data_IF_949539455622
#
_entry.id   IF_949539455622
#
_cell.length_a   1.000
_cell.length_b   1.000
_cell.length_c   1.000
_cell.angle_alpha   90.00
_cell.angle_beta   90.00
_cell.angle_gamma   90.00
#
_symmetry.space_group_name_H-M   'P 1'
#
loop_
_entity.id
_entity.type
_entity.pdbx_description
1 polymer ?
#
# COMPACT_ATOMS: atom_id res chain seq x y z
N UNK A 1 -3.75 20.96 -19.75
CA UNK A 1 -2.99 20.66 -19.75
C UNK A 1 -2.45 19.93 -20.81
N UNK A 2 -1.23 20.24 -21.70
CA UNK A 2 -1.01 20.18 -23.06
C UNK A 2 -1.24 18.18 -22.81
N UNK A 3 -1.94 18.18 -24.01
CA UNK A 3 -1.75 16.02 -24.02
C UNK A 3 -0.58 16.23 -25.01
N UNK A 4 0.67 15.24 -24.28
CA UNK A 4 1.60 15.13 -24.93
C UNK A 4 1.10 13.35 -25.89
N UNK A 5 1.19 13.73 -27.39
CA UNK A 5 0.92 12.76 -28.13
C UNK A 5 1.91 11.89 -28.07
N UNK A 6 2.16 10.61 -27.88
CA UNK A 6 2.83 9.20 -27.62
C UNK A 6 3.86 9.02 -29.09
N UNK A 7 5.22 9.57 -28.78
CA UNK A 7 5.74 9.49 -30.07
C UNK A 7 6.08 8.01 -30.66
N UNK A 8 5.65 7.22 -30.02
CA UNK A 8 5.35 5.85 -30.70
C UNK A 8 4.37 5.39 -31.68
N UNK A 9 2.85 5.94 -31.14
CA UNK A 9 1.66 5.85 -31.96
C UNK A 9 0.62 7.04 -32.22
N UNK A 10 1.49 7.63 -31.68
CA UNK A 10 0.80 9.43 -32.31
C UNK A 10 -0.48 9.38 -31.60
N UNK A 11 -0.68 8.70 -30.24
CA UNK A 11 -2.39 8.63 -29.89
C UNK A 11 -1.95 10.11 -28.34
N UNK A 12 -2.60 10.74 -27.77
CA UNK A 12 -2.89 10.98 -26.68
C UNK A 12 -1.93 10.06 -25.40
N UNK A 13 -1.18 10.70 -24.56
CA UNK A 13 -1.03 9.83 -23.55
C UNK A 13 -1.82 9.95 -22.85
N UNK A 14 -1.99 8.81 -21.85
CA UNK A 14 -3.04 8.60 -20.98
C UNK A 14 -2.76 9.73 -19.81
N UNK A 15 -1.30 9.44 -18.89
CA UNK A 15 -0.77 10.53 -17.75
C UNK A 15 0.64 10.82 -18.50
N UNK A 16 1.03 12.09 -17.78
CA UNK A 16 2.29 12.69 -17.76
C UNK A 16 3.65 11.46 -18.51
N UNK A 17 4.25 11.82 -19.88
CA UNK A 17 5.07 10.69 -20.36
C UNK A 17 4.70 9.51 -19.72
N UNK A 18 3.17 8.84 -20.24
CA UNK A 18 2.11 7.72 -19.96
C UNK A 18 2.14 6.98 -21.31
N UNK A 19 1.83 6.56 -21.98
CA UNK A 19 0.93 5.76 -23.12
C UNK A 19 0.42 4.41 -22.83
N UNK A 20 -0.35 4.04 -22.22
CA UNK A 20 -1.52 2.94 -21.78
C UNK A 20 -0.84 2.15 -23.11
N UNK A 21 -1.63 1.90 -24.16
CA UNK A 21 -1.49 1.32 -25.11
C UNK A 21 -0.24 1.00 -25.77
N UNK A 22 0.82 1.61 -25.99
CA UNK A 22 2.71 1.25 -25.72
C UNK A 22 3.37 0.45 -24.66
N UNK A 23 2.78 1.23 -23.50
CA UNK A 23 3.37 0.62 -22.20
C UNK A 23 2.96 -0.44 -22.20
N UNK A 24 1.65 -1.27 -22.52
CA UNK A 24 0.75 -2.60 -21.95
C UNK A 24 1.49 -3.77 -23.51
N UNK A 25 2.07 -3.16 -24.47
CA UNK A 25 3.20 -3.80 -25.31
C UNK A 25 4.48 -4.03 -25.09
N UNK A 26 4.70 -3.10 -24.15
CA UNK A 26 6.17 -3.03 -23.42
C UNK A 26 6.44 -4.36 -22.62
N UNK A 27 5.70 -3.64 -21.72
CA UNK A 27 5.08 -5.21 -20.51
C UNK A 27 4.68 -6.43 -21.22
N UNK A 28 4.30 -6.54 -21.84
CA UNK A 28 3.62 -7.92 -22.28
C UNK A 28 4.96 -8.54 -23.58
N UNK A 29 5.91 -7.51 -23.83
CA UNK A 29 7.20 -8.54 -24.33
C UNK A 29 8.05 -8.81 -23.59
N UNK A 30 7.87 -8.20 -22.01
CA UNK A 30 9.21 -8.56 -20.90
C UNK A 30 8.59 -9.43 -20.10
N UNK A 31 7.14 -10.15 -19.69
CA UNK A 31 6.43 -11.18 -19.08
C UNK A 31 7.22 -12.16 -19.14
N UNK A 32 8.20 -12.98 -19.99
CA UNK A 32 9.02 -14.06 -19.87
C UNK A 32 10.19 -13.40 -19.24
N UNK A 33 10.86 -12.44 -19.03
CA UNK A 33 12.28 -11.72 -18.32
C UNK A 33 12.33 -12.01 -16.98
N UNK A 34 10.46 -11.82 -16.33
CA UNK A 34 10.59 -11.58 -14.98
C UNK A 34 9.53 -12.33 -14.04
N UNK A 35 9.99 -13.75 -13.88
CA UNK A 35 8.31 -14.78 -13.22
C UNK A 35 9.42 -15.11 -11.95
N UNK A 36 8.27 -15.11 -10.80
CA UNK A 36 8.40 -15.24 -9.22
C UNK A 36 8.55 -17.07 -9.22
N UNK A 37 8.40 -17.79 -10.19
CA UNK A 37 8.28 -19.40 -10.05
C UNK A 37 6.71 -19.23 -9.58
N UNK A 38 5.86 -18.79 -9.49
CA UNK A 38 4.69 -18.86 -8.96
C UNK A 38 3.54 -17.72 -9.61
N UNK A 39 2.78 -18.93 -10.51
CA UNK A 39 1.56 -18.19 -11.52
C UNK A 39 0.81 -17.16 -11.22
N UNK A 40 0.47 -17.23 -10.14
CA UNK A 40 -0.66 -16.38 -8.93
C UNK A 40 -0.17 -15.44 -8.88
N UNK A 41 1.22 -15.06 -8.24
CA UNK A 41 1.89 -13.97 -8.18
C UNK A 41 2.35 -13.05 -9.42
N UNK A 42 2.76 -13.91 -10.36
CA UNK A 42 2.83 -12.99 -11.99
C UNK A 42 1.60 -12.99 -12.82
N UNK A 43 0.70 -13.50 -12.60
CA UNK A 43 -0.69 -13.50 -12.70
C UNK A 43 -0.84 -11.98 -12.34
N UNK A 44 -0.85 -12.20 -11.02
CA UNK A 44 -1.20 -10.54 -9.84
C UNK A 44 -0.40 -9.16 -10.45
N UNK A 45 0.77 -9.71 -10.79
CA UNK A 45 1.81 -8.72 -11.36
C UNK A 45 1.79 -8.08 -12.37
N UNK A 46 0.85 -8.69 -13.58
CA UNK A 46 0.61 -9.11 -14.97
C UNK A 46 -0.67 -8.09 -15.05
N UNK A 47 -1.64 -8.54 -14.57
CA UNK A 47 -3.16 -7.91 -14.44
C UNK A 47 -2.31 -6.52 -13.80
N UNK A 48 -1.73 -6.26 -13.13
CA UNK A 48 -1.20 -4.73 -12.45
C UNK A 48 -1.12 -3.93 -13.57
N UNK A 49 0.41 -4.30 -14.08
CA UNK A 49 0.60 -3.77 -15.51
C UNK A 49 0.13 -3.18 -16.40
N UNK A 50 -0.29 -4.11 -16.96
CA UNK A 50 -1.55 -4.21 -17.84
C UNK A 50 -2.82 -2.78 -17.92
N UNK A 51 -3.11 -2.58 -16.50
CA UNK A 51 -4.39 -2.28 -16.36
C UNK A 51 -3.53 -0.61 -15.93
N UNK A 52 -2.33 -0.07 -15.77
CA UNK A 52 -1.57 0.73 -15.11
C UNK A 52 -1.85 2.01 -16.26
N UNK A 53 -2.34 3.10 -15.39
CA UNK A 53 -2.66 4.35 -16.62
C UNK A 53 -1.41 5.36 -16.22
N UNK A 54 -0.85 4.89 -15.24
CA UNK A 54 0.57 5.44 -14.84
C UNK A 54 1.87 4.92 -14.32
N UNK A 55 2.96 5.07 -13.84
CA UNK A 55 3.85 4.70 -13.58
C UNK A 55 3.49 4.51 -11.91
N UNK A 56 3.03 5.33 -11.10
CA UNK A 56 2.97 4.77 -9.63
C UNK A 56 2.17 3.62 -9.75
N UNK A 57 1.15 3.40 -10.29
CA UNK A 57 0.45 2.22 -10.39
C UNK A 57 0.76 1.06 -10.64
N UNK A 58 2.19 0.81 -11.51
CA UNK A 58 3.64 -0.21 -11.58
C UNK A 58 3.85 -1.30 -10.40
N UNK A 59 3.23 -2.41 -10.65
CA UNK A 59 3.90 -3.51 -9.42
C UNK A 59 5.47 -3.87 -10.24
N UNK A 60 5.80 -4.51 -9.57
CA UNK A 60 6.93 -5.52 -10.47
C UNK A 60 7.39 -6.82 -9.46
N UNK A 61 7.95 -7.81 -10.14
CA UNK A 61 8.55 -8.74 -9.32
C UNK A 61 9.82 -8.19 -9.27
N UNK A 62 10.41 -8.18 -7.71
CA UNK A 62 11.70 -7.57 -7.59
C UNK A 62 12.61 -8.47 -6.90
N UNK A 63 13.78 -8.99 -7.73
CA UNK A 63 14.27 -9.75 -6.98
C UNK A 63 15.08 -9.56 -6.07
N UNK A 64 15.42 -10.84 -5.30
CA UNK A 64 15.94 -10.32 -3.53
C UNK A 64 17.43 -9.54 -3.61
N UNK A 65 18.10 -10.16 -4.49
CA UNK A 65 19.80 -9.89 -4.27
C UNK A 65 19.42 -8.03 -4.62
N UNK A 66 18.55 -7.25 -5.66
CA UNK A 66 18.30 -5.84 -5.57
C UNK A 66 17.97 -4.90 -4.17
N UNK A 67 18.22 -5.53 -3.32
CA UNK A 67 17.90 -5.28 -2.26
C UNK A 67 19.38 -5.20 -0.90
N UNK A 68 19.98 -4.05 -0.55
CA UNK A 68 21.15 -3.78 0.43
C UNK A 68 20.82 -3.79 1.60
N UNK A 69 21.26 -3.58 2.72
CA UNK A 69 21.33 -3.04 4.06
C UNK A 69 19.90 -3.75 4.68
N UNK A 70 19.65 -5.02 4.21
CA UNK A 70 18.30 -5.59 5.28
C UNK A 70 18.27 -5.39 6.56
N UNK A 71 17.17 -5.23 7.46
CA UNK A 71 17.04 -5.32 8.64
C UNK A 71 15.94 -5.67 8.79
N UNK A 72 15.61 -6.18 9.92
CA UNK A 72 14.53 -6.08 10.65
C UNK A 72 14.06 -5.10 11.56
N UNK A 73 13.28 -4.29 11.27
CA UNK A 73 12.68 -3.04 12.36
C UNK A 73 11.49 -2.98 12.60
N UNK A 74 10.72 -4.44 12.52
CA UNK A 74 9.72 -4.29 13.47
C UNK A 74 8.93 -6.03 13.04
N UNK A 75 8.01 -6.41 14.17
CA UNK A 75 8.29 -7.75 14.21
C UNK A 75 5.93 -7.82 15.15
N UNK A 76 5.43 -8.33 14.92
CA UNK A 76 3.68 -7.89 15.07
C UNK A 76 3.29 -9.12 15.07
N UNK A 77 1.69 -8.93 15.32
CA UNK A 77 0.49 -10.24 15.07
C UNK A 77 0.37 -11.09 13.43
N UNK A 78 0.84 -9.32 12.34
CA UNK A 78 0.67 -9.70 11.34
C UNK A 78 2.32 -9.84 10.15
N UNK A 79 2.57 -10.22 11.01
CA UNK A 79 4.17 -10.44 9.69
C UNK A 79 5.31 -9.62 10.45
N UNK A 80 6.22 -9.66 10.21
CA UNK A 80 7.88 -9.27 10.37
C UNK A 80 8.41 -8.00 9.15
N UNK A 81 8.58 -6.79 9.51
CA UNK A 81 9.22 -5.76 8.84
C UNK A 81 10.61 -5.65 8.40
N UNK A 82 11.03 -5.48 7.40
CA UNK A 82 12.67 -5.22 7.50
C UNK A 82 12.64 -3.83 6.51
N UNK A 83 13.35 -2.99 7.00
CA UNK A 83 14.09 -2.01 6.02
C UNK A 83 15.35 -2.50 5.46
N UNK A 84 15.12 -1.87 4.13
CA UNK A 84 16.32 -2.05 3.04
C UNK A 84 16.48 -1.47 1.96
N UNK A 85 17.20 -1.04 1.07
CA UNK A 85 17.87 -0.26 0.00
C UNK A 85 18.04 -0.84 -1.40
N UNK A 86 16.56 -0.64 -1.80
CA UNK A 86 16.24 -0.83 -3.19
C UNK A 86 17.56 -0.40 -4.27
N UNK A 87 17.86 -1.01 -5.12
CA UNK A 87 19.35 -0.53 -5.84
C UNK A 87 18.86 0.04 -7.47
N UNK A 88 17.83 -0.35 -7.72
CA UNK A 88 17.26 -0.04 -8.90
C UNK A 88 16.33 0.95 -9.33
N UNK A 89 15.64 1.37 -8.15
CA UNK A 89 14.38 1.92 -8.36
C UNK A 89 13.29 2.04 -8.81
N UNK A 90 12.25 2.60 -8.70
CA UNK A 90 11.15 1.52 -9.34
C UNK A 90 10.91 2.39 -11.17
N UNK A 91 10.02 1.39 -11.80
CA UNK A 91 9.37 1.92 -13.14
C UNK A 91 9.29 3.52 -13.14
N UNK A 92 9.98 4.42 -14.01
CA UNK A 92 9.16 5.70 -14.33
C UNK A 92 8.63 5.86 -15.68
N UNK A 93 9.52 5.54 -16.78
CA UNK A 93 8.88 5.45 -17.78
C UNK A 93 9.48 5.03 -18.86
N UNK A 94 8.81 4.31 -20.01
CA UNK A 94 9.56 3.78 -21.06
C UNK A 94 11.00 5.02 -21.69
N UNK A 95 11.85 4.11 -21.99
CA UNK A 95 12.82 4.76 -22.76
C UNK A 95 12.88 4.11 -24.40
N UNK A 96 12.54 5.15 -25.26
CA UNK A 96 12.47 4.82 -26.95
C UNK A 96 13.53 4.25 -27.14
N UNK A 97 14.73 5.49 -27.02
CA UNK A 97 15.77 5.53 -27.63
C UNK A 97 16.37 4.08 -27.68
N UNK A 98 16.40 3.96 -26.28
CA UNK A 98 17.56 3.04 -25.58
C UNK A 98 16.80 1.33 -25.44
N UNK A 99 15.39 1.05 -25.25
CA UNK A 99 14.04 -0.08 -25.90
C UNK A 99 14.36 -0.26 -24.26
N UNK A 100 14.23 0.57 -23.18
CA UNK A 100 14.67 -0.17 -21.99
C UNK A 100 13.49 0.49 -20.77
N UNK A 101 12.81 0.11 -19.87
CA UNK A 101 12.92 0.87 -18.74
C UNK A 101 13.67 1.83 -17.98
N UNK A 102 13.28 3.06 -17.93
CA UNK A 102 13.85 3.86 -17.28
C UNK A 102 13.56 4.04 -15.98
N UNK A 103 14.24 3.70 -14.71
CA UNK A 103 14.12 3.68 -13.44
C UNK A 103 14.55 4.85 -12.94
N UNK A 104 13.84 5.65 -11.74
CA UNK A 104 14.22 6.71 -10.83
C UNK A 104 14.34 5.82 -9.32
N UNK A 105 14.65 6.94 -8.31
CA UNK A 105 15.59 6.74 -7.15
C UNK A 105 16.11 5.51 -6.70
N UNK A 106 17.21 5.73 -7.50
CA UNK A 106 18.06 4.56 -7.38
C UNK A 106 18.79 4.54 -5.74
N UNK A 107 18.72 3.53 -5.16
CA UNK A 107 19.49 3.48 -3.94
C UNK A 107 18.09 3.91 -2.70
N UNK A 108 16.94 3.26 -3.20
CA UNK A 108 15.42 3.75 -2.24
C UNK A 108 15.08 3.24 -1.63
N UNK A 109 14.88 3.61 -0.86
CA UNK A 109 14.31 3.10 0.71
C UNK A 109 13.12 2.59 0.70
N UNK A 110 13.31 1.33 0.99
CA UNK A 110 11.67 0.46 1.04
C UNK A 110 11.52 -0.03 2.51
N UNK A 111 10.42 -0.70 2.49
CA UNK A 111 9.91 -1.82 3.92
C UNK A 111 9.86 -3.21 3.24
N UNK A 112 10.03 -4.17 3.20
CA UNK A 112 9.79 -5.34 2.93
C UNK A 112 8.94 -5.99 4.16
N UNK A 113 7.20 -6.30 3.49
CA UNK A 113 6.31 -6.76 4.68
C UNK A 113 6.35 -8.35 4.11
N UNK A 114 6.93 -9.04 5.22
CA UNK A 114 7.01 -10.66 5.40
C UNK A 114 5.84 -10.97 6.29
N UNK A 115 4.90 -11.85 5.42
CA UNK A 115 4.05 -12.53 6.60
C UNK A 115 4.73 -14.09 7.18
N UNK A 116 4.07 -13.98 7.95
CA UNK A 116 4.53 -15.12 9.68
C UNK A 116 3.93 -16.60 8.47
N UNK A 117 2.52 -16.77 8.05
CA UNK A 117 1.85 -17.85 7.70
C UNK A 117 1.28 -17.53 6.46
N UNK A 118 1.41 -18.15 5.05
CA UNK A 118 1.31 -18.05 3.53
C UNK A 118 1.07 -16.81 2.69
N UNK A 119 1.01 -16.90 1.98
CA UNK A 119 0.62 -15.51 0.91
C UNK A 119 -0.42 -15.31 1.22
N UNK A 120 -0.66 -14.00 1.86
CA UNK A 120 -1.64 -13.22 1.87
C UNK A 120 -1.91 -12.35 0.96
N UNK A 121 -2.37 -13.05 -0.25
CA UNK A 121 -2.70 -12.39 -1.53
C UNK A 121 -4.11 -11.28 -1.21
N UNK A 122 -5.07 -11.31 -0.29
CA UNK A 122 -5.89 -10.13 -0.46
C UNK A 122 -5.38 -8.75 0.48
N UNK A 123 -4.57 -9.18 1.63
CA UNK A 123 -4.02 -8.11 1.72
C UNK A 123 -2.50 -7.19 0.80
N UNK A 124 -2.29 -8.04 -0.26
CA UNK A 124 -1.78 -7.74 -1.21
C UNK A 124 -2.65 -6.66 -2.40
N UNK A 125 -3.79 -7.42 -2.29
CA UNK A 125 -4.62 -7.04 -3.52
C UNK A 125 -5.66 -5.54 -3.11
N UNK A 126 -5.52 -5.68 -1.50
CA UNK A 126 -5.92 -4.37 -0.65
C UNK A 126 -5.11 -3.68 -0.80
N UNK A 127 -3.53 -3.53 -0.54
CA UNK A 127 -2.98 -2.47 -0.64
C UNK A 127 -2.68 -1.81 -2.04
N UNK A 128 -2.77 -3.05 -3.16
CA UNK A 128 -2.38 -2.32 -4.16
C UNK A 128 -3.89 -1.42 -4.68
N UNK A 129 -4.68 -2.07 -4.48
CA UNK A 129 -6.26 -1.27 -4.79
C UNK A 129 -6.71 -0.15 -3.61
N UNK A 130 -6.26 0.25 -2.82
CA UNK A 130 -5.93 1.15 -1.93
C UNK A 130 -4.90 2.33 -1.72
N UNK A 131 -3.69 2.18 -2.63
CA UNK A 131 -2.74 2.77 -3.28
C UNK A 131 -3.15 3.46 -4.14
N UNK A 132 -3.97 2.70 -5.44
CA UNK A 132 -4.06 3.04 -6.69
C UNK A 132 -5.32 3.88 -7.00
N UNK A 133 -6.16 4.13 -6.18
CA UNK A 133 -7.20 4.65 -6.05
C UNK A 133 -7.38 6.06 -6.69
N UNK A 134 -8.21 6.30 -7.34
CA UNK A 134 -8.46 7.38 -8.65
C UNK A 134 -8.34 8.69 -7.52
N UNK A 135 -8.94 8.66 -6.37
CA UNK A 135 -9.31 9.82 -5.72
C UNK A 135 -8.36 10.60 -4.41
N UNK A 136 -6.29 9.41 -4.83
CA UNK A 136 -6.04 9.88 -3.96
C UNK A 136 -5.30 8.69 -3.01
N UNK A 137 -4.22 7.98 -3.24
CA UNK A 137 -3.96 7.18 -2.59
C UNK A 137 -3.78 7.19 -0.94
N UNK A 138 -4.46 5.89 -0.05
CA UNK A 138 -5.14 5.92 1.00
C UNK A 138 -3.79 5.43 1.77
N UNK A 139 -3.22 4.73 0.71
CA UNK A 139 -2.18 3.53 1.90
C UNK A 139 -0.69 3.88 1.03
N UNK A 140 0.12 3.50 1.93
CA UNK A 140 1.51 3.76 1.17
C UNK A 140 1.91 3.34 -0.05
N UNK A 141 3.20 3.28 -1.02
CA UNK A 141 3.06 2.95 -2.34
C UNK A 141 3.55 1.52 -2.07
N UNK A 142 2.92 0.94 -3.15
CA UNK A 142 3.66 -0.50 -3.25
C UNK A 142 4.26 -0.47 -4.44
N UNK A 143 5.36 -0.94 -4.52
CA UNK A 143 6.09 -1.19 -5.52
C UNK A 143 6.53 -2.65 -6.27
N UNK A 144 5.63 -3.81 -4.90
CA UNK A 144 5.63 -4.75 -5.99
C UNK A 144 6.16 -6.20 -4.79
N UNK A 145 6.43 -7.21 -5.62
CA UNK A 145 6.57 -8.15 -4.61
C UNK A 145 8.11 -9.13 -4.65
N UNK A 146 8.53 -9.52 -3.79
CA UNK A 146 9.51 -10.33 -3.57
C UNK A 146 9.57 -11.41 -3.13
N UNK A 147 10.92 -12.41 -2.83
CA UNK A 147 10.81 -13.72 -2.11
C UNK A 147 12.25 -13.65 -1.57
N UNK A 148 11.95 -13.82 -0.06
CA UNK A 148 12.93 -14.24 0.84
C UNK A 148 13.74 -15.91 0.66
N UNK A 149 15.24 -15.43 -0.10
CA UNK A 149 15.91 -16.63 -0.71
C UNK A 149 15.81 -17.33 0.40
N UNK A 150 15.90 -17.49 1.59
CA UNK A 150 15.89 -18.36 2.86
C UNK A 150 14.38 -19.03 3.36
N UNK A 151 13.94 -18.21 3.48
CA UNK A 151 12.15 -19.03 3.85
C UNK A 151 11.68 -18.96 2.42
N UNK A 152 11.71 -18.90 1.36
CA UNK A 152 10.88 -18.67 0.31
C UNK A 152 9.30 -18.02 0.35
N UNK A 153 9.33 -17.04 1.62
CA UNK A 153 8.35 -16.74 1.40
C UNK A 153 8.29 -15.75 1.03
N UNK A 154 6.98 -15.32 0.63
CA UNK A 154 6.60 -14.06 -0.51
C UNK A 154 6.23 -12.54 0.16
N UNK A 155 7.39 -11.86 0.38
CA UNK A 155 7.11 -10.26 0.70
C UNK A 155 6.46 -9.17 -0.02
N UNK A 156 5.79 -8.04 0.44
CA UNK A 156 5.58 -6.99 0.16
C UNK A 156 6.81 -6.24 0.13
N UNK A 157 7.06 -4.99 -0.97
CA UNK A 157 8.17 -4.32 -1.24
C UNK A 157 6.88 -2.80 -1.37
N UNK A 158 7.20 -2.32 -0.07
CA UNK A 158 6.43 -0.87 0.26
C UNK A 158 7.22 0.38 0.56
N UNK A 159 6.72 1.53 0.50
CA UNK A 159 7.87 2.18 0.51
C UNK A 159 7.62 2.44 2.06
N UNK A 160 9.27 3.27 2.58
CA UNK A 160 9.82 2.89 3.64
C UNK A 160 8.99 4.48 4.51
N UNK A 161 8.63 4.66 5.24
CA UNK A 161 8.11 6.15 5.81
C UNK A 161 8.70 6.38 7.31
N UNK A 162 10.08 7.37 7.01
CA UNK A 162 10.58 7.87 8.29
C UNK A 162 9.97 8.34 9.50
N UNK A 163 9.28 8.81 9.86
CA UNK A 163 8.43 9.58 10.91
C UNK A 163 7.64 8.01 11.50
N UNK A 164 7.29 6.90 10.69
CA UNK A 164 6.71 5.70 11.35
C UNK A 164 5.35 6.09 11.75
N UNK A 165 4.70 5.78 12.64
CA UNK A 165 3.25 5.94 13.46
C UNK A 165 3.33 6.71 14.28
N UNK A 166 1.81 7.27 13.81
CA UNK A 166 0.99 8.54 14.63
C UNK A 166 1.11 8.09 16.20
N UNK A 167 1.09 7.08 16.64
CA UNK A 167 0.67 6.47 17.97
C UNK A 167 2.12 7.09 18.67
N UNK A 168 3.59 6.47 18.03
CA UNK A 168 4.72 6.76 18.80
C UNK A 168 5.24 8.48 18.52
N UNK A 169 4.71 9.17 17.30
CA UNK A 169 4.44 10.21 16.95
C UNK A 169 3.97 11.02 17.98
N UNK A 170 2.64 11.22 18.17
CA UNK A 170 1.78 11.29 19.62
C UNK A 170 2.07 11.31 20.67
N UNK A 171 2.80 10.44 21.09
CA UNK A 171 3.76 10.23 22.37
C UNK A 171 4.54 11.03 22.73
N UNK A 172 5.24 11.74 21.92
CA UNK A 172 6.36 13.02 21.77
C UNK A 172 5.87 13.84 21.74
N UNK A 173 4.71 14.61 20.75
CA UNK A 173 4.38 15.73 19.98
C UNK A 173 3.24 16.12 20.34
N UNK A 174 2.43 15.14 21.27
CA UNK A 174 1.40 15.76 21.45
C UNK A 174 0.44 16.97 21.78
N UNK A 175 1.25 17.73 22.40
CA UNK A 175 0.91 19.17 23.25
C UNK A 175 1.48 20.13 22.13
N UNK A 176 2.46 19.99 21.65
CA UNK A 176 3.17 20.76 20.44
C UNK A 176 2.00 20.51 18.94
N UNK A 177 1.26 19.68 18.51
CA UNK A 177 0.20 19.63 17.26
C UNK A 177 -0.91 20.92 17.76
N UNK A 178 -0.94 21.90 17.37
CA UNK A 178 -2.09 23.27 17.31
C UNK A 178 -3.53 22.11 17.02
N UNK A 179 -4.71 22.83 17.15
CA UNK A 179 -5.81 22.17 17.24
C UNK A 179 -6.02 22.57 15.40
N UNK A 180 -6.08 23.10 14.77
CA UNK A 180 -5.84 23.53 13.27
C UNK A 180 -5.26 22.33 12.52
N UNK A 181 -4.20 21.53 12.97
CA UNK A 181 -3.22 20.56 12.31
C UNK A 181 -4.25 19.81 12.93
N UNK A 182 -4.40 19.38 13.98
CA UNK A 182 -5.29 18.01 14.30
C UNK A 182 -6.18 17.91 13.81
N UNK A 183 -7.13 18.66 13.81
CA UNK A 183 -8.58 18.89 12.36
C UNK A 183 -8.21 18.78 10.80
N UNK A 184 -7.31 19.15 11.02
CA UNK A 184 -6.97 18.86 9.34
C UNK A 184 -5.97 17.30 9.17
N UNK A 185 -5.15 17.08 9.82
CA UNK A 185 -4.76 15.77 9.96
C UNK A 185 -6.21 14.68 10.14
N UNK A 186 -7.26 15.21 11.30
CA UNK A 186 -8.19 14.38 10.98
C UNK A 186 -9.60 14.56 9.98
N UNK A 187 -9.10 15.69 9.22
CA UNK A 187 -10.02 15.59 7.76
C UNK A 187 -9.80 14.73 6.73
N UNK A 188 -7.94 14.59 6.68
CA UNK A 188 -7.05 14.06 5.67
C UNK A 188 -7.58 12.28 6.02
N UNK A 189 -7.65 12.21 7.02
CA UNK A 189 -7.50 10.38 7.69
C UNK A 189 -9.24 9.96 7.16
N UNK A 190 -10.01 10.85 7.66
CA UNK A 190 -11.45 10.72 6.95
C UNK A 190 -11.27 10.56 5.68
N UNK A 191 -11.01 11.28 5.18
CA UNK A 191 -11.11 11.06 3.61
C UNK A 191 -9.96 10.08 3.09
N UNK A 192 -9.37 9.55 3.31
CA UNK A 192 -8.61 8.40 3.14
C UNK A 192 -9.62 7.15 3.38
N UNK A 193 -9.72 6.92 4.71
CA UNK A 193 -11.21 6.08 5.05
C UNK A 193 -12.60 6.06 3.97
N UNK A 194 -12.96 6.59 4.36
CA UNK A 194 -14.20 7.03 3.08
C UNK A 194 -13.61 6.45 1.35
N UNK A 195 -12.47 6.57 0.91
CA UNK A 195 -11.88 6.41 -0.56
C UNK A 195 -11.22 4.70 -0.24
N UNK A 196 -11.44 3.92 1.03
CA UNK A 196 -11.18 2.62 1.36
C UNK A 196 -12.60 2.08 1.50
N UNK A 197 -13.73 2.65 1.54
CA UNK A 197 -14.67 2.60 2.02
C UNK A 197 -15.37 2.17 1.14
N UNK A 198 -15.33 3.13 -0.23
CA UNK A 198 -15.73 3.28 -1.67
C UNK A 198 -15.22 1.87 -2.57
N UNK A 199 -14.38 1.18 -1.92
CA UNK A 199 -13.56 0.25 -2.60
C UNK A 199 -14.29 -1.14 -1.87
N UNK A 200 -15.13 -0.63 -1.24
CA UNK A 200 -16.00 -2.08 -0.45
C UNK A 200 -15.07 -2.76 0.32
N UNK A 201 -14.30 -2.00 0.79
CA UNK A 201 -12.95 -2.75 2.18
C UNK A 201 -13.56 -1.72 3.64
N UNK A 202 -13.25 -2.67 4.52
CA UNK A 202 -13.44 -2.80 5.74
C UNK A 202 -12.48 -3.08 6.93
N UNK A 203 -11.54 -2.29 7.63
CA UNK A 203 -9.69 -2.06 7.59
C UNK A 203 -9.66 -3.13 9.11
N UNK A 204 -11.11 -3.20 9.70
CA UNK A 204 -11.07 -3.69 11.06
C UNK A 204 -9.80 -3.68 12.45
N UNK A 205 -8.73 -3.05 11.64
CA UNK A 205 -7.56 -2.75 13.09
C UNK A 205 -6.95 -0.94 12.42
N UNK A 206 -8.05 -0.32 12.76
CA UNK A 206 -7.86 1.03 12.62
C UNK A 206 -7.39 1.58 13.62
N UNK A 207 -6.18 2.09 13.88
CA UNK A 207 -5.79 2.74 14.94
C UNK A 207 -4.44 3.67 14.99
N UNK A 208 -4.12 4.44 15.61
CA UNK A 208 -2.66 4.91 15.53
C UNK A 208 -1.86 4.36 15.14
N UNK A 209 -1.51 3.24 15.81
CA UNK A 209 -0.59 2.23 15.33
C UNK A 209 0.01 2.35 13.89
N UNK A 210 -1.41 1.95 12.93
CA UNK A 210 -1.60 1.81 11.79
C UNK A 210 -1.72 2.85 11.03
N UNK A 211 -1.48 4.48 11.22
CA UNK A 211 -1.47 5.04 10.88
C UNK A 211 0.38 5.64 10.40
N UNK A 212 0.77 5.63 9.11
CA UNK A 212 1.86 5.99 9.04
C UNK A 212 1.83 7.45 8.50
N UNK A 213 3.45 7.93 8.46
CA UNK A 213 3.74 9.33 7.57
C UNK A 213 4.85 9.47 7.71
N UNK A 214 5.15 10.01 5.99
CA UNK A 214 6.67 10.26 5.59
C UNK A 214 6.97 11.48 6.37
N UNK A 215 6.27 12.42 6.82
CA UNK A 215 6.63 13.87 7.76
C UNK A 215 5.28 13.95 8.55
N UNK A 216 4.80 13.88 9.59
CA UNK A 216 3.82 14.28 10.46
C UNK A 216 3.07 15.55 10.67
N UNK A 217 4.98 16.32 10.18
CA UNK A 217 4.50 18.12 9.63
C UNK A 217 3.76 18.39 8.47
N UNK A 218 4.15 17.42 7.44
CA UNK A 218 3.07 17.78 6.65
C UNK A 218 1.84 16.91 6.59
N UNK A 219 1.07 17.76 6.96
CA UNK A 219 -0.44 17.35 6.71
C UNK A 219 -0.90 16.16 5.22
N UNK A 220 -0.68 16.02 4.49
CA UNK A 220 -0.92 15.25 3.19
C UNK A 220 0.04 14.07 2.92
N UNK A 221 1.05 13.92 3.83
CA UNK A 221 1.94 13.02 3.85
C UNK A 221 1.21 11.62 4.78
N UNK A 222 0.15 11.47 5.24
CA UNK A 222 -0.47 10.77 6.21
C UNK A 222 -1.62 9.32 5.32
N UNK A 223 -0.74 8.03 6.01
CA UNK A 223 -1.22 7.12 4.95
C UNK A 223 -2.10 5.67 6.16
N UNK A 224 -2.76 5.41 5.58
CA UNK A 224 -3.48 4.10 6.74
C UNK A 224 -2.30 3.07 6.24
N UNK A 225 -2.68 1.60 6.95
CA UNK A 225 -1.77 0.92 6.75
C UNK A 225 -2.20 -0.40 7.47
N UNK A 226 -1.20 -2.06 7.19
CA UNK A 226 -1.84 -2.65 8.28
C UNK A 226 -3.01 -3.50 7.27
N UNK A 227 -3.34 -4.03 6.20
CA UNK A 227 -4.93 -4.27 5.90
C UNK A 227 -4.49 -6.08 6.35
N UNK A 228 -3.67 -6.64 7.16
CA UNK A 228 -3.88 -8.40 7.12
C UNK A 228 -5.14 -8.56 7.72
N UNK A 229 -6.25 -7.95 8.29
CA UNK A 229 -7.49 -8.01 8.91
C UNK A 229 -9.07 -7.35 7.96
N UNK A 230 -8.43 -6.69 7.19
CA UNK A 230 -9.08 -5.84 6.21
C UNK A 230 -10.07 -7.10 5.43
N UNK A 231 -11.37 -6.77 5.32
CA UNK A 231 -12.18 -7.79 4.64
C UNK A 231 -12.83 -6.93 3.05
N UNK A 232 -12.98 -7.62 2.37
CA UNK A 232 -13.95 -6.93 0.91
C UNK A 232 -15.61 -7.50 1.43
N UNK A 233 -16.12 -6.31 1.50
CA UNK A 233 -17.66 -6.36 1.61
C UNK A 233 -18.07 -7.73 0.28
N UNK A 234 -18.70 -8.43 0.82
CA UNK A 234 -19.58 -9.26 -0.06
C UNK A 234 -18.83 -10.97 -0.96
N UNK A 235 -17.48 -11.47 -0.28
CA UNK A 235 -17.04 -12.47 -0.12
C UNK A 235 -18.12 -13.55 0.62
N UNK A 236 -18.21 -14.60 0.05
CA UNK A 236 -19.21 -15.01 0.96
C UNK A 236 -18.25 -16.17 2.36
N UNK A 237 -19.05 -16.03 3.43
CA UNK A 237 -18.06 -16.21 4.82
C UNK A 237 -18.15 -17.67 4.89
N UNK A 238 -17.46 -18.42 3.77
CA UNK A 238 -17.41 -20.11 4.06
C UNK A 238 -15.93 -20.62 4.91
N UNK A 239 -15.75 -19.74 5.16
CA UNK A 239 -14.37 -20.04 6.09
C UNK A 239 -14.97 -20.31 7.59
N UNK A 240 -15.19 -21.37 7.93
CA UNK A 240 -15.55 -21.54 9.48
C UNK A 240 -13.83 -21.19 10.86
N UNK A 241 -12.81 -20.75 10.17
CA UNK A 241 -11.68 -21.16 11.45
C UNK A 241 -11.84 -18.76 11.16
N UNK A 242 -12.04 -18.89 12.48
CA UNK A 242 -11.67 -17.22 13.13
C UNK A 242 -12.85 -16.02 13.05
N UNK A 243 -13.78 -16.74 14.52
CA UNK A 243 -14.45 -15.74 14.75
C UNK A 243 -13.99 -15.15 16.37
N UNK A 244 -12.44 -15.09 16.07
CA UNK A 244 -11.72 -14.71 17.37
C UNK A 244 -12.00 -12.81 16.74
N UNK A 245 -12.39 -12.37 18.16
CA UNK A 245 -11.67 -10.61 17.78
C UNK A 245 -10.77 -10.47 17.53
N UNK A 246 -9.55 -10.10 16.74
CA UNK A 246 -8.11 -9.87 17.02
C UNK A 246 -8.07 -8.28 16.63
N UNK A 247 -8.70 -7.88 17.26
CA UNK A 247 -8.31 -6.09 17.19
C UNK A 247 -8.02 -6.05 18.71
N UNK A 248 -7.14 -4.74 18.73
CA UNK A 248 -6.57 -3.86 19.82
C UNK A 248 -7.41 -3.07 20.82
N UNK A 249 -7.72 -4.33 21.71
CA UNK A 249 -8.39 -3.77 23.00
C UNK A 249 -9.25 -2.62 23.57
N UNK A 250 -8.42 -1.23 23.28
CA UNK A 250 -8.59 -0.17 23.66
C UNK A 250 -8.83 0.84 22.81
N UNK A 251 -9.34 -0.27 21.52
CA UNK A 251 -10.18 0.76 20.26
C UNK A 251 -11.15 -0.12 19.54
N UNK A 252 -12.06 -1.20 20.68
CA UNK A 252 -13.13 -1.90 20.33
C UNK A 252 -14.23 -0.93 20.70
N UNK A 253 -15.51 -0.82 19.53
CA UNK A 253 -16.27 0.04 20.23
C UNK A 253 -17.55 -1.12 20.55
N UNK A 254 -18.84 -0.76 20.94
CA UNK A 254 -19.79 -2.17 21.54
C UNK A 254 -19.67 -2.42 19.60
N UNK A 255 -19.87 -1.43 18.53
CA UNK A 255 -20.68 -1.95 17.46
C UNK A 255 -19.73 -3.14 16.81
N UNK A 256 -18.32 -2.81 16.93
CA UNK A 256 -17.34 -3.41 16.19
C UNK A 256 -17.83 -5.17 16.84
N UNK A 257 -18.28 -5.09 18.18
CA UNK A 257 -18.87 -6.27 18.24
C UNK A 257 -20.00 -6.97 18.49
N UNK A 258 -21.12 -5.84 17.61
CA UNK A 258 -22.25 -6.21 16.43
C UNK A 258 -21.31 -6.69 14.89
N UNK A 259 -21.98 -7.89 14.49
CA UNK A 259 -21.01 -8.57 12.98
C UNK A 259 -21.82 -8.29 12.17
N UNK A 260 -22.43 -6.69 12.40
CA UNK A 260 -22.92 -5.69 11.18
C UNK A 260 -21.49 -4.59 10.23
N UNK A 261 -21.57 -5.09 9.18
CA UNK A 261 -20.47 -4.23 8.27
C UNK A 261 -20.97 -2.73 8.65
N UNK A 262 -21.75 -2.28 8.20
CA UNK A 262 -22.58 -0.95 8.61
C UNK A 262 -22.11 -0.55 10.01
N UNK A 263 -22.25 -1.14 11.06
CA UNK A 263 -21.83 -0.69 12.77
C UNK A 263 -20.32 -0.80 12.57
N UNK A 264 -19.77 -1.41 11.98
CA UNK A 264 -17.87 -1.50 11.85
C UNK A 264 -17.36 -0.23 10.92
N UNK A 265 -18.26 0.53 10.52
CA UNK A 265 -17.61 1.28 9.47
C UNK A 265 -18.06 2.38 10.42
N UNK A 266 -19.37 2.29 10.91
CA UNK A 266 -19.48 3.66 12.06
C UNK A 266 -18.39 3.69 13.56
N UNK A 267 -17.47 2.22 13.49
CA UNK A 267 -16.99 2.89 14.78
C UNK A 267 -15.67 3.23 14.56
N UNK A 268 -15.21 3.30 13.61
CA UNK A 268 -14.21 3.59 12.71
C UNK A 268 -14.04 4.73 13.17
N UNK A 269 -15.45 5.95 12.53
CA UNK A 269 -15.24 7.35 12.65
C UNK A 269 -15.62 7.82 14.19
N UNK A 270 -15.99 6.75 14.56
CA UNK A 270 -15.98 7.10 16.94
C UNK A 270 -14.51 7.15 16.94
N UNK A 271 -13.36 6.18 16.85
CA UNK A 271 -11.91 5.95 16.78
C UNK A 271 -11.17 7.74 16.39
N UNK A 272 -11.54 7.88 15.46
CA UNK A 272 -10.81 9.03 14.93
C UNK A 272 -11.16 10.39 15.35
N UNK A 273 -12.20 10.55 16.77
CA UNK A 273 -12.56 11.56 18.01
C UNK A 273 -11.86 10.71 18.34
N UNK A 274 -11.45 10.14 19.11
CA UNK A 274 -10.42 9.44 20.48
C UNK A 274 -9.20 10.03 20.21
N UNK A 275 -8.53 9.86 19.18
CA UNK A 275 -7.14 10.68 18.35
C UNK A 275 -7.18 12.03 18.79
N UNK A 276 -8.39 12.84 19.18
CA UNK A 276 -7.96 13.87 19.85
C UNK A 276 -7.87 14.21 20.83
N UNK A 277 -8.41 14.10 21.85
CA UNK A 277 -8.73 13.93 23.21
C UNK A 277 -7.70 13.16 24.36
N UNK A 278 -6.92 12.06 23.75
CA UNK A 278 -6.29 11.40 24.79
C UNK A 278 -4.89 11.49 24.35
#
# INVERSE_FOLDING_TARGET
>A
MPSNICPECNQKDTSYNWCKPCNLKHFQNDFNNWTSGNAKVDKFIQDAQLNANNYWRVIEWIPYDRFKDVKQIGKGGFGTIHYARWIDGYIDKWDIENQQWKRYYKDQEVALKKFDNFVNFNDMEIHYKTYASFTGSSSIRFYGITQDPETHSYMMVLEYVADGNLREYLKINFNNINWKRKLFNLYNLSERLMNIHKLDIVHQNFHPGNILSSNFKDTYSIYISDFGLSKLIGENQNNPEKKNIVSVLPYITPEVLSSDEKDTKAAMYIHLELLLTK
#
